data_IF_906146050376
#
_entry.id   IF_906146050376
#
_cell.length_a   1.000
_cell.length_b   1.000
_cell.length_c   1.000
_cell.angle_alpha   90.00
_cell.angle_beta   90.00
_cell.angle_gamma   90.00
#
_symmetry.space_group_name_H-M   'P 1'
#
loop_
_entity.id
_entity.type
_entity.pdbx_description
1 polymer ?
#
# COMPACT_ATOMS: atom_id res chain seq x y z
N UNK A 1 24.19 -9.69 -21.07
CA UNK A 1 23.55 -8.98 -19.95
C UNK A 1 22.58 -7.77 -19.73
N UNK A 2 23.41 -7.03 -19.77
CA UNK A 2 23.26 -5.61 -20.14
C UNK A 2 21.78 -5.54 -20.64
N UNK A 3 21.93 -5.71 -21.90
CA UNK A 3 20.34 -5.69 -22.70
C UNK A 3 19.26 -6.59 -22.33
N UNK A 4 19.61 -7.16 -21.60
CA UNK A 4 18.29 -8.00 -21.25
C UNK A 4 18.01 -7.33 -19.83
N UNK A 5 18.34 -6.59 -18.93
CA UNK A 5 17.77 -5.75 -18.16
C UNK A 5 17.65 -4.59 -18.79
N UNK A 6 18.11 -3.60 -19.47
CA UNK A 6 17.37 -2.70 -20.23
C UNK A 6 16.11 -3.12 -20.71
N UNK A 7 15.96 -3.97 -21.18
CA UNK A 7 14.62 -4.63 -22.21
C UNK A 7 13.68 -4.73 -20.96
N UNK A 8 13.92 -5.42 -19.64
CA UNK A 8 13.00 -5.01 -18.26
C UNK A 8 12.88 -3.68 -18.32
N UNK A 9 13.99 -2.50 -17.96
CA UNK A 9 13.01 -1.65 -17.42
C UNK A 9 12.67 -1.11 -18.46
N UNK A 10 12.91 -0.98 -20.03
CA UNK A 10 12.17 -0.32 -20.79
C UNK A 10 10.52 -0.67 -20.89
N UNK A 11 10.47 -2.28 -20.38
CA UNK A 11 9.42 -2.83 -20.37
C UNK A 11 8.09 -2.02 -19.43
N UNK A 12 9.06 -2.13 -18.26
CA UNK A 12 8.62 -1.47 -16.97
C UNK A 12 8.09 -0.43 -16.88
N UNK A 13 9.14 0.95 -17.58
CA UNK A 13 8.69 2.07 -17.92
C UNK A 13 7.26 2.02 -18.92
N UNK A 14 7.32 1.40 -20.09
CA UNK A 14 6.20 0.92 -20.77
C UNK A 14 5.16 0.97 -20.47
N UNK A 15 4.99 0.04 -18.92
CA UNK A 15 3.29 0.22 -18.24
C UNK A 15 2.74 1.08 -17.95
N UNK A 16 3.84 2.38 -17.37
CA UNK A 16 3.54 3.13 -16.97
C UNK A 16 2.90 3.61 -15.32
N UNK A 17 3.42 2.05 -14.63
CA UNK A 17 2.79 1.57 -13.77
C UNK A 17 3.08 2.73 -12.88
N UNK A 18 4.67 3.52 -12.77
CA UNK A 18 4.63 4.88 -11.58
C UNK A 18 3.71 5.70 -11.59
N UNK A 19 3.40 6.06 -13.05
CA UNK A 19 2.59 7.16 -13.73
C UNK A 19 1.56 6.85 -12.95
N UNK A 20 0.64 5.47 -13.51
CA UNK A 20 -0.29 5.10 -12.98
C UNK A 20 -0.85 4.94 -11.26
N UNK A 21 0.31 4.91 -10.51
CA UNK A 21 0.11 4.54 -9.11
C UNK A 21 -0.11 6.17 -8.69
N UNK A 22 0.87 7.49 -9.83
CA UNK A 22 0.82 8.81 -8.76
C UNK A 22 -0.12 8.98 -9.15
N UNK A 23 -0.54 9.05 -10.30
CA UNK A 23 -2.38 9.48 -10.82
C UNK A 23 -3.51 8.77 -10.58
N UNK A 24 -3.00 7.88 -9.65
CA UNK A 24 -4.09 6.89 -9.21
C UNK A 24 -5.30 7.82 -8.43
N UNK A 25 -6.62 7.79 -9.54
CA UNK A 25 -7.51 8.21 -8.07
C UNK A 25 -8.45 7.44 -7.92
N UNK A 26 -8.25 7.79 -6.19
CA UNK A 26 -8.39 7.04 -5.27
C UNK A 26 -10.12 6.84 -5.20
N UNK A 27 -10.55 8.25 -5.51
CA UNK A 27 -11.97 8.47 -5.40
C UNK A 27 -12.57 8.00 -6.55
N UNK A 28 -11.72 7.49 -7.61
CA UNK A 28 -12.28 6.89 -9.25
C UNK A 28 -12.26 5.68 -8.46
N UNK A 29 -11.51 4.96 -7.94
CA UNK A 29 -11.26 3.50 -8.20
C UNK A 29 -12.42 3.11 -6.82
N UNK A 30 -12.94 4.02 -6.18
CA UNK A 30 -14.31 3.18 -5.07
C UNK A 30 -15.83 3.40 -5.84
N UNK A 31 -15.40 4.53 -6.98
CA UNK A 31 -16.73 4.96 -7.96
C UNK A 31 -16.46 3.85 -8.79
N UNK A 32 -15.42 2.70 -9.31
CA UNK A 32 -15.33 1.98 -10.17
C UNK A 32 -16.05 0.63 -9.86
N UNK A 33 -17.03 0.16 -10.60
CA UNK A 33 -17.94 -0.93 -9.90
C UNK A 33 -16.80 -2.06 -9.78
N UNK A 34 -16.40 -2.63 -11.12
CA UNK A 34 -15.33 -3.56 -11.45
C UNK A 34 -14.09 -3.38 -10.01
N UNK A 35 -13.80 -3.01 -9.72
CA UNK A 35 -13.12 -2.74 -8.12
C UNK A 35 -14.14 -2.78 -7.23
N UNK A 36 -15.07 -2.12 -7.04
CA UNK A 36 -15.57 -2.41 -5.32
C UNK A 36 -16.78 -3.10 -5.17
N UNK A 37 -16.94 -3.64 -6.57
CA UNK A 37 -18.36 -5.24 -6.41
C UNK A 37 -16.94 -6.17 -5.56
N UNK A 38 -16.62 -6.54 -6.18
CA UNK A 38 -15.12 -7.82 -6.07
C UNK A 38 -14.48 -7.22 -4.43
N UNK A 39 -14.42 -5.78 -4.25
CA UNK A 39 -13.54 -5.43 -2.91
C UNK A 39 -14.82 -6.14 -1.85
N UNK A 40 -15.66 -5.21 -2.06
CA UNK A 40 -17.34 -5.54 -1.37
C UNK A 40 -17.53 -7.14 -0.43
N UNK A 41 -17.32 -7.79 -1.31
CA UNK A 41 -17.68 -8.94 -2.03
C UNK A 41 -16.75 -9.91 -1.02
N UNK A 42 -15.46 -9.57 -1.47
CA UNK A 42 -14.57 -10.23 -0.44
C UNK A 42 -14.61 -9.79 1.19
N UNK A 43 -15.16 -8.46 1.26
CA UNK A 43 -15.02 -8.54 2.60
C UNK A 43 -15.80 -8.71 3.28
N UNK A 44 -17.57 -8.50 2.51
CA UNK A 44 -18.60 -9.44 3.35
C UNK A 44 -18.03 -10.86 3.23
N UNK A 45 -17.48 -11.29 2.15
CA UNK A 45 -16.97 -12.82 2.70
C UNK A 45 -16.60 -13.20 4.01
N UNK A 46 -15.38 -12.34 4.04
CA UNK A 46 -14.47 -12.18 5.29
C UNK A 46 -15.18 -12.42 6.62
N UNK A 47 -15.98 -11.33 6.49
CA UNK A 47 -17.33 -10.81 8.10
C UNK A 47 -17.79 -12.04 8.06
N UNK A 48 -18.43 -12.76 7.24
CA UNK A 48 -19.40 -13.91 7.11
C UNK A 48 -18.60 -15.28 7.78
N UNK A 49 -17.56 -15.19 7.63
CA UNK A 49 -16.84 -16.33 7.91
C UNK A 49 -15.71 -16.13 9.40
N UNK A 50 -16.50 -15.10 9.90
CA UNK A 50 -15.79 -14.22 10.94
C UNK A 50 -14.01 -13.96 10.99
N UNK A 51 -13.55 -13.77 9.90
CA UNK A 51 -11.90 -14.32 9.78
C UNK A 51 -11.40 -12.58 10.14
N UNK A 52 -11.54 -12.05 11.46
CA UNK A 52 -11.34 -11.13 12.10
C UNK A 52 -9.81 -10.37 11.64
N UNK A 53 -8.96 -11.53 11.95
CA UNK A 53 -7.41 -11.46 11.89
C UNK A 53 -7.29 -10.82 10.05
N UNK A 54 -7.91 -11.24 9.08
CA UNK A 54 -7.82 -10.96 7.73
C UNK A 54 -8.45 -9.90 7.06
N UNK A 55 -10.01 -9.59 8.36
CA UNK A 55 -9.98 -8.00 8.06
C UNK A 55 -9.31 -7.14 8.48
N UNK A 56 -8.53 -7.09 9.79
CA UNK A 56 -7.55 -6.51 10.52
C UNK A 56 -6.51 -6.07 9.38
N UNK A 57 -5.71 -7.31 8.16
CA UNK A 57 -4.64 -7.55 7.11
C UNK A 57 -5.43 -6.38 6.22
N UNK A 58 -6.48 -6.74 5.82
CA UNK A 58 -6.94 -6.40 5.05
C UNK A 58 -6.95 -4.63 5.04
N UNK A 59 -7.34 -3.89 6.10
CA UNK A 59 -7.89 -2.63 7.11
C UNK A 59 -6.33 -1.77 7.10
N UNK A 60 -5.26 -2.81 7.21
CA UNK A 60 -3.78 -2.18 7.24
C UNK A 60 -3.15 -1.69 6.05
N UNK A 61 -3.63 -2.63 5.11
CA UNK A 61 -3.35 -2.52 3.28
C UNK A 61 -3.85 -1.45 2.97
N UNK A 62 -4.95 -1.03 2.88
CA UNK A 62 -5.58 0.25 2.95
C UNK A 62 -5.32 0.98 3.45
N UNK A 63 -5.38 1.01 4.74
CA UNK A 63 -4.77 2.30 5.79
C UNK A 63 -2.77 2.60 5.20
N UNK A 64 -2.25 1.67 4.97
CA UNK A 64 -0.60 2.16 4.59
C UNK A 64 -0.86 2.82 3.32
N UNK A 65 -1.47 1.77 2.35
CA UNK A 65 -2.26 2.60 0.57
C UNK A 65 -2.34 3.88 0.71
N UNK A 66 -3.44 4.09 1.80
CA UNK A 66 -3.90 5.82 1.87
C UNK A 66 -3.03 6.44 2.35
N UNK A 67 -2.32 5.52 3.47
CA UNK A 67 -1.10 6.96 3.72
C UNK A 67 -0.19 7.31 2.91
N UNK A 68 0.39 6.53 2.36
CA UNK A 68 1.22 6.36 1.07
C UNK A 68 0.76 6.80 -0.12
N UNK A 69 -0.46 7.69 -0.29
CA UNK A 69 -0.78 9.06 -1.63
C UNK A 69 -1.10 10.53 -0.58
N UNK A 70 -0.42 10.32 0.72
CA UNK A 70 -1.29 11.73 0.92
C UNK A 70 0.36 13.42 1.00
N UNK A 71 0.00 14.24 0.36
CA UNK A 71 0.89 15.15 0.12
C UNK A 71 2.09 15.38 0.89
N UNK A 72 1.98 14.50 2.14
CA UNK A 72 3.36 14.43 3.41
C UNK A 72 4.13 13.90 2.43
N UNK A 73 4.05 12.65 2.33
CA UNK A 73 5.02 11.68 1.26
C UNK A 73 5.82 12.48 0.05
N UNK A 74 5.40 13.75 -0.14
CA UNK A 74 5.79 14.34 -1.37
C UNK A 74 6.94 15.15 -1.18
N UNK A 75 6.76 15.90 0.38
CA UNK A 75 8.02 16.10 1.05
C UNK A 75 8.79 15.76 1.34
N UNK A 76 9.15 14.19 1.50
CA UNK A 76 10.20 13.65 1.70
C UNK A 76 11.71 13.84 0.86
N UNK A 77 11.36 14.26 -0.12
CA UNK A 77 12.55 14.35 -1.13
C UNK A 77 12.18 15.95 -1.47
N UNK A 78 13.35 16.70 -1.23
CA UNK A 78 13.26 18.05 -1.69
C UNK A 78 14.64 18.41 -2.02
N UNK A 79 14.86 18.59 -3.12
CA UNK A 79 16.18 18.84 -4.15
C UNK A 79 16.76 17.57 -4.49
N UNK A 80 16.33 16.70 -4.26
CA UNK A 80 17.22 15.25 -4.75
C UNK A 80 17.49 14.49 -3.47
N UNK A 81 17.39 15.70 -1.97
CA UNK A 81 17.78 14.84 -0.80
C UNK A 81 16.52 14.29 -0.05
N UNK A 82 16.94 13.31 0.67
CA UNK A 82 16.60 12.84 1.60
C UNK A 82 16.44 13.41 2.79
N UNK A 83 14.70 14.23 3.19
CA UNK A 83 14.56 14.39 4.68
C UNK A 83 14.79 13.60 5.77
N UNK A 84 15.41 13.28 6.39
CA UNK A 84 15.62 12.16 7.51
C UNK A 84 14.44 12.81 8.65
N UNK A 85 14.02 13.96 8.98
CA UNK A 85 13.37 14.46 9.87
C UNK A 85 12.04 14.07 9.44
N UNK A 86 11.82 14.25 8.56
CA UNK A 86 10.19 13.58 7.43
C UNK A 86 10.02 12.13 7.55
N UNK A 87 11.11 11.84 7.10
CA UNK A 87 10.83 10.08 6.60
C UNK A 87 10.93 9.29 8.33
N UNK A 88 11.87 9.70 8.94
CA UNK A 88 12.04 9.17 10.79
C UNK A 88 10.44 8.71 10.96
N UNK A 89 9.56 9.51 11.15
CA UNK A 89 8.40 9.27 11.62
C UNK A 89 7.55 8.53 10.78
N UNK A 90 7.23 8.10 9.89
CA UNK A 90 7.04 7.01 8.67
C UNK A 90 7.88 5.66 9.13
N UNK A 91 8.87 5.89 9.38
CA UNK A 91 10.09 4.57 9.14
C UNK A 91 9.16 4.09 10.94
N UNK A 92 8.92 4.97 11.74
CA UNK A 92 8.46 4.45 13.02
C UNK A 92 6.66 3.60 13.16
N UNK A 93 6.43 4.64 12.20
CA UNK A 93 4.78 3.96 12.13
C UNK A 93 5.06 2.82 11.71
N UNK A 94 5.91 2.36 10.11
CA UNK A 94 5.77 1.20 9.83
C UNK A 94 6.58 0.13 10.52
N UNK A 95 7.26 0.96 11.57
CA UNK A 95 8.02 -0.47 12.72
C UNK A 95 6.90 -0.79 13.23
N UNK A 96 6.03 0.45 13.73
CA UNK A 96 5.14 -0.29 15.16
C UNK A 96 3.76 -1.27 14.42
N UNK A 97 3.55 -0.73 12.96
CA UNK A 97 3.03 -1.59 12.39
C UNK A 97 3.41 -2.57 12.05
N UNK A 98 4.47 -2.91 11.96
CA UNK A 98 4.94 -4.54 12.03
C UNK A 98 5.13 -5.22 13.10
N UNK A 99 5.30 -4.85 14.23
CA UNK A 99 4.85 -5.41 15.64
C UNK A 99 3.76 -5.72 16.36
N UNK A 100 2.70 -4.93 15.42
CA UNK A 100 1.51 -5.12 15.69
C UNK A 100 1.38 -6.32 14.80
N UNK A 101 1.63 -6.72 13.06
CA UNK A 101 1.20 -7.52 12.36
C UNK A 101 1.95 -8.71 13.43
N UNK A 102 3.83 -8.61 13.98
CA UNK A 102 3.63 -9.91 14.17
C UNK A 102 3.28 -10.24 15.59
N UNK A 103 2.55 -9.43 16.32
CA UNK A 103 1.85 -9.70 17.30
C UNK A 103 0.73 -10.69 16.87
N UNK A 104 -0.24 -9.84 16.03
CA UNK A 104 -1.36 -10.77 15.40
C UNK A 104 -0.91 -12.05 14.88
N UNK A 105 0.04 -12.16 14.37
CA UNK A 105 0.34 -13.60 13.48
C UNK A 105 1.29 -14.68 14.33
N UNK A 106 1.43 -14.13 15.73
CA UNK A 106 2.66 -15.49 16.79
C UNK A 106 2.12 -14.80 17.91
N UNK A 107 1.84 -13.70 18.30
CA UNK A 107 1.44 -13.43 20.04
C UNK A 107 -0.16 -13.44 20.22
N UNK A 108 -0.95 -13.45 19.44
CA UNK A 108 -2.32 -13.72 19.26
C UNK A 108 -2.13 -15.46 18.54
N UNK A 109 -1.68 -15.87 19.50
CA UNK A 109 -1.91 -17.34 19.26
C UNK A 109 -3.87 -17.89 19.83
N UNK A 110 -4.60 -18.63 19.04
CA UNK A 110 -5.73 -19.45 19.25
C UNK A 110 -5.48 -19.89 21.16
#
# INVERSE_FOLDING_TARGET
MGDFLNGILVWFESTHLLQQIKDVDYVGLFTNPWFLVPFVAMVLYLLYKQAFRDLIFVALFVAVWWVSGLDYMQTMVVDGELQVNKVLPVLFGAAAVLGFVIYLLFGRSD
#
